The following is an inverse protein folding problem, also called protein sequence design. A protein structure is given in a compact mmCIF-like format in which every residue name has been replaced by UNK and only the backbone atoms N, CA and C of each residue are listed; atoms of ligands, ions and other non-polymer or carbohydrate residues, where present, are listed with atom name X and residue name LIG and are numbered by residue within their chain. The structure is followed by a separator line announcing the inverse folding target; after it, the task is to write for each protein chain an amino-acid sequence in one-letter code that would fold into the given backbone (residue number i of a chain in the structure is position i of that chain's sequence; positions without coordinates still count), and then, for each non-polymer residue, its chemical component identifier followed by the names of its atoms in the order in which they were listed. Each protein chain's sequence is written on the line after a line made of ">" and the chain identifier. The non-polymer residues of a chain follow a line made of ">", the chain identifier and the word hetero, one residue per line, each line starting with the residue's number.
data_IF_511801517944
#
_entry.id   IF_511801517944
#
_cell.length_a   1.000
_cell.length_b   1.000
_cell.length_c   1.000
_cell.angle_alpha   90.00
_cell.angle_beta   90.00
_cell.angle_gamma   90.00
#
_symmetry.space_group_name_H-M   'P 1'
#
loop_
_entity.id
_entity.type
_entity.pdbx_description
1 polymer ?
#
# COMPACT_ATOMS: atom_id res chain seq x y z
N UNK A 1 6.58 -8.27 17.76
CA UNK A 1 6.87 -7.63 19.61
C UNK A 1 5.84 -7.22 19.80
N UNK A 2 5.58 -6.95 20.82
CA UNK A 2 4.75 -6.68 21.69
C UNK A 2 5.42 -4.87 22.33
N UNK A 3 4.11 -4.14 22.44
CA UNK A 3 4.22 -2.65 22.84
C UNK A 3 3.07 -2.59 23.43
N UNK A 4 3.41 -1.35 24.87
CA UNK A 4 2.79 -0.78 25.76
C UNK A 4 2.24 1.08 25.22
N UNK A 5 1.10 0.83 24.82
CA UNK A 5 1.15 2.71 23.92
C UNK A 5 -0.33 2.92 24.63
N UNK A 6 -0.18 4.13 24.97
CA UNK A 6 -1.77 5.39 25.46
C UNK A 6 -2.15 6.00 24.47
N UNK A 7 -3.78 5.59 24.07
CA UNK A 7 -4.55 6.17 23.24
C UNK A 7 -5.51 6.32 24.44
N UNK A 8 -6.02 7.71 23.59
CA UNK A 8 -7.54 8.10 23.70
C UNK A 8 -8.87 7.27 23.73
N UNK A 9 -9.53 7.51 24.38
CA UNK A 9 -10.67 6.34 24.65
C UNK A 9 -11.62 6.11 23.34
N UNK A 10 -11.59 7.34 22.71
CA UNK A 10 -12.05 7.17 21.61
C UNK A 10 -11.33 7.03 20.47
N UNK A 11 -10.18 6.98 20.30
CA UNK A 11 -9.28 6.07 19.48
C UNK A 11 -9.58 4.58 19.71
N UNK A 12 -9.51 4.05 20.90
CA UNK A 12 -9.87 2.82 21.23
C UNK A 12 -11.02 2.40 20.95
N UNK A 13 -12.58 2.79 20.80
CA UNK A 13 -13.68 2.65 19.93
C UNK A 13 -13.54 2.61 18.81
N UNK A 14 -12.67 3.56 18.05
CA UNK A 14 -12.50 3.60 16.70
C UNK A 14 -12.09 2.21 16.01
N UNK A 15 -10.81 1.82 17.00
CA UNK A 15 -9.90 0.58 16.55
C UNK A 15 -10.56 -0.44 16.52
N UNK A 16 -11.66 -0.73 17.82
CA UNK A 16 -12.51 -2.12 17.80
C UNK A 16 -13.67 -1.75 16.60
N UNK A 17 -14.73 -0.77 16.24
CA UNK A 17 -15.64 -0.42 15.40
C UNK A 17 -15.05 -0.77 13.80
N UNK A 18 -13.32 -0.34 13.52
CA UNK A 18 -13.03 -0.88 12.67
C UNK A 18 -12.70 -1.91 12.60
N UNK A 19 -12.12 -2.41 13.53
CA UNK A 19 -11.84 -4.13 13.32
C UNK A 19 -13.23 -4.86 13.00
N UNK A 20 -14.10 -4.46 13.41
CA UNK A 20 -15.33 -5.00 13.45
C UNK A 20 -16.06 -5.03 12.04
N UNK A 21 -15.88 -4.16 11.71
CA UNK A 21 -16.40 -3.54 9.95
C UNK A 21 -15.81 -3.97 9.11
N UNK A 22 -14.36 -4.29 9.54
CA UNK A 22 -13.83 -4.53 7.85
C UNK A 22 -12.97 -6.08 8.32
N UNK A 23 -13.77 -6.65 9.52
CA UNK A 23 -13.53 -8.38 9.80
C UNK A 23 -12.12 -8.75 10.59
N UNK A 24 -11.02 -7.59 10.89
CA UNK A 24 -9.81 -7.54 11.10
C UNK A 24 -9.62 -8.09 12.32
N UNK A 25 -8.70 -8.85 12.95
CA UNK A 25 -9.16 -9.99 13.85
C UNK A 25 -8.12 -9.46 15.24
N UNK A 26 -8.20 -8.55 15.15
CA UNK A 26 -7.51 -7.29 16.41
C UNK A 26 -7.24 -6.25 16.61
N UNK A 27 -7.31 -5.15 17.67
CA UNK A 27 -6.75 -3.57 17.51
C UNK A 27 -5.07 -3.78 16.79
N UNK A 28 -4.06 -4.86 17.10
CA UNK A 28 -3.15 -4.55 16.37
C UNK A 28 -2.83 -4.96 15.59
N UNK A 29 -4.09 -5.99 14.71
CA UNK A 29 -3.69 -5.91 13.12
C UNK A 29 -4.54 -4.69 12.49
N UNK A 30 -5.63 -3.37 13.03
CA UNK A 30 -5.88 -2.93 12.81
C UNK A 30 -4.56 -1.34 12.90
N UNK A 31 -4.16 -1.40 13.40
CA UNK A 31 -2.29 -0.49 13.87
C UNK A 31 -1.83 -0.87 12.33
N UNK A 32 -1.68 -1.99 12.32
CA UNK A 32 -0.92 -2.93 11.47
C UNK A 32 -1.06 -2.35 10.01
N UNK A 33 -2.37 -2.39 9.89
CA UNK A 33 -2.73 -1.61 8.24
C UNK A 33 -2.79 -0.02 8.36
N UNK A 34 -2.91 0.97 9.42
CA UNK A 34 -2.91 2.12 9.72
C UNK A 34 -1.19 2.22 9.15
N UNK A 35 -0.56 1.46 9.94
CA UNK A 35 0.96 1.64 9.61
C UNK A 35 1.81 1.01 8.17
N UNK A 36 0.92 0.33 7.59
CA UNK A 36 0.85 -0.02 5.89
C UNK A 36 0.54 1.16 5.38
N UNK A 37 -0.44 2.20 5.61
CA UNK A 37 -1.07 3.25 4.86
C UNK A 37 0.01 4.52 5.03
N UNK A 38 0.44 4.43 6.67
CA UNK A 38 1.57 5.74 6.78
C UNK A 38 2.64 5.49 5.83
N UNK A 39 3.22 3.91 5.77
CA UNK A 39 4.33 3.90 4.82
C UNK A 39 4.18 4.34 3.36
N UNK A 40 2.69 3.72 2.79
CA UNK A 40 2.32 4.01 1.78
C UNK A 40 2.41 5.68 0.83
N UNK A 41 2.08 6.48 1.69
CA UNK A 41 2.07 7.68 2.02
C UNK A 41 3.68 8.48 1.44
N UNK A 42 4.31 7.65 2.17
CA UNK A 42 5.96 8.24 2.21
C UNK A 42 6.18 7.44 0.72
N UNK A 43 6.01 6.88 0.31
CA UNK A 43 6.60 6.13 -0.94
C UNK A 43 6.08 6.39 -2.35
N UNK A 44 5.12 8.32 -2.34
CA UNK A 44 4.75 8.97 -3.27
C UNK A 44 5.87 9.70 -3.88
N UNK A 45 7.18 10.19 -3.15
CA UNK A 45 7.73 11.03 -3.61
C UNK A 45 8.74 10.02 -4.38
N UNK A 46 9.05 8.90 -3.32
CA UNK A 46 10.15 7.81 -4.00
C UNK A 46 9.44 7.32 -5.82
N UNK A 47 8.20 7.08 -5.90
CA UNK A 47 7.18 6.48 -7.19
C UNK A 47 7.41 7.85 -8.04
N UNK A 48 7.09 8.60 -7.44
CA UNK A 48 7.55 9.69 -8.86
C UNK A 48 9.24 10.42 -9.03
N UNK A 49 9.84 10.09 -8.25
CA UNK A 49 11.35 10.12 -8.18
C UNK A 49 11.80 8.94 -9.40
N UNK A 50 11.13 7.75 -9.37
CA UNK A 50 11.62 6.33 -9.84
C UNK A 50 11.07 6.66 -11.33
N UNK A 51 9.93 7.59 -11.24
CA UNK A 51 8.96 7.49 -12.46
C UNK A 51 10.09 8.61 -13.62
N UNK A 52 10.43 9.55 -12.96
CA UNK A 52 11.44 10.70 -13.43
C UNK A 52 12.53 10.24 -13.78
N UNK A 53 13.38 9.04 -13.23
CA UNK A 53 14.24 8.48 -13.96
C UNK A 53 13.91 7.47 -14.80
N UNK A 54 12.81 6.91 -15.43
CA UNK A 54 12.44 6.65 -16.66
C UNK A 54 12.40 7.56 -17.68
N UNK A 55 12.69 7.75 -18.83
CA UNK A 55 13.31 7.85 -19.74
C UNK A 55 12.57 7.47 -20.86
N UNK A 56 12.46 8.64 -21.93
CA UNK A 56 11.44 7.93 -23.47
C UNK A 56 11.95 6.89 -23.88
N UNK A 57 13.67 7.05 -23.76
CA UNK A 57 14.32 5.58 -24.25
C UNK A 57 14.00 4.20 -23.56
N UNK A 58 13.88 4.40 -22.41
CA UNK A 58 13.51 2.97 -21.31
C UNK A 58 12.12 2.91 -22.28
N UNK A 59 11.64 3.57 -21.97
CA UNK A 59 9.62 3.55 -21.96
C UNK A 59 9.48 2.56 -23.57
N UNK A 60 10.40 3.31 -24.77
CA UNK A 60 10.50 2.90 -26.02
C UNK A 60 11.17 1.48 -26.41
N UNK A 61 11.56 0.74 -25.34
CA UNK A 61 12.16 -0.52 -25.38
C UNK A 61 10.72 -1.04 -24.97
N UNK A 62 10.46 -0.97 -23.92
CA UNK A 62 9.28 -1.42 -22.81
C UNK A 62 8.01 -1.81 -23.37
N UNK A 63 8.06 -0.59 -24.02
CA UNK A 63 6.35 -0.89 -25.39
C UNK A 63 6.21 -1.36 -26.20
N UNK A 64 7.38 -1.95 -26.60
CA UNK A 64 7.41 -3.08 -27.81
C UNK A 64 6.98 -4.59 -27.13
N UNK A 65 7.05 -4.73 -25.74
CA UNK A 65 6.47 -6.08 -25.53
C UNK A 65 5.32 -5.58 -24.73
N UNK A 66 4.40 -4.91 -24.60
CA UNK A 66 3.22 -4.55 -23.74
C UNK A 66 2.53 -5.78 -23.71
N UNK A 67 2.35 -6.39 -25.65
CA UNK A 67 1.21 -6.94 -25.88
C UNK A 67 1.69 -8.65 -25.99
N UNK A 68 2.79 -8.76 -25.51
CA UNK A 68 3.08 -10.19 -25.59
C UNK A 68 2.24 -11.11 -25.06
N UNK A 69 1.90 -12.15 -25.78
CA UNK A 69 1.48 -13.20 -24.68
C UNK A 69 -0.26 -13.59 -25.18
N UNK A 70 -0.67 -11.77 -25.66
CA UNK A 70 -1.98 -11.43 -25.35
C UNK A 70 -2.64 -12.21 -27.12
N UNK A 71 -2.02 -12.34 -27.96
CA UNK A 71 -2.30 -12.98 -28.83
C UNK A 71 -2.33 -14.37 -29.21
N UNK A 72 -1.97 -15.13 -27.84
CA UNK A 72 -2.36 -16.76 -27.20
C UNK A 72 -3.82 -17.19 -27.44
N UNK A 73 -4.94 -16.66 -28.84
CA UNK A 73 -6.25 -17.37 -29.16
C UNK A 73 -5.72 -17.81 -30.53
N UNK A 74 -5.78 -19.15 -30.52
CA UNK A 74 -5.66 -19.96 -31.77
C UNK A 74 -5.59 -21.68 -30.92
#
# INVERSE_FOLDING_TARGET
>A
MKLSVSLSDGDVVFLDEYARSHGVPSRSGVLQEALALLRARELGAEYAAAWAEWTDDDEAVWETVTADGLDATR
#
